data_IF_657251259499
#
_entry.id   IF_657251259499
#
_cell.length_a   1.000
_cell.length_b   1.000
_cell.length_c   1.000
_cell.angle_alpha   90.00
_cell.angle_beta   90.00
_cell.angle_gamma   90.00
#
_symmetry.space_group_name_H-M   'P 1'
#
loop_
_entity.id
_entity.type
_entity.pdbx_description
1 polymer ?
#
# COMPACT_ATOMS: atom_id res chain seq x y z
N UNK A 1 -3.52 10.01 -28.25
CA UNK A 1 -2.12 10.28 -27.05
C UNK A 1 -2.89 9.71 -26.13
N UNK A 2 -2.27 8.95 -24.97
CA UNK A 2 -3.08 8.18 -24.18
C UNK A 2 -2.57 9.64 -22.85
N UNK A 3 -3.68 9.50 -21.81
CA UNK A 3 -3.44 10.99 -21.34
C UNK A 3 -2.71 10.47 -19.97
N UNK A 4 -2.02 11.52 -19.39
CA UNK A 4 -1.35 11.48 -18.40
C UNK A 4 -2.22 10.95 -16.68
N UNK A 5 -2.02 10.22 -16.02
CA UNK A 5 -2.32 10.24 -15.05
C UNK A 5 -1.72 9.70 -13.90
N UNK A 6 -1.52 9.81 -12.60
CA UNK A 6 -0.37 9.81 -11.91
C UNK A 6 -1.18 8.67 -11.16
N UNK A 7 -1.05 7.30 -11.01
CA UNK A 7 -1.22 6.18 -10.20
C UNK A 7 -0.76 7.09 -8.50
N UNK A 8 -1.82 6.36 -7.84
CA UNK A 8 -2.00 6.79 -6.33
C UNK A 8 -0.92 6.68 -5.81
N UNK A 9 -0.33 5.28 -6.14
CA UNK A 9 0.92 4.42 -5.58
C UNK A 9 2.37 4.92 -5.93
N UNK A 10 2.18 5.80 -6.76
CA UNK A 10 3.44 7.02 -7.43
C UNK A 10 3.37 8.25 -6.88
N UNK A 11 2.38 8.79 -6.35
CA UNK A 11 2.65 10.39 -6.11
C UNK A 11 3.70 10.57 -5.50
N UNK A 12 4.19 9.37 -4.54
CA UNK A 12 5.33 9.86 -3.89
C UNK A 12 6.83 10.27 -4.60
N UNK A 13 6.36 9.58 -5.79
CA UNK A 13 7.72 9.64 -6.58
C UNK A 13 7.32 10.64 -7.22
N UNK A 14 6.28 11.59 -7.41
CA UNK A 14 6.34 12.53 -7.96
C UNK A 14 6.51 13.79 -6.79
N UNK A 15 6.11 13.61 -5.33
CA UNK A 15 5.96 14.80 -4.34
C UNK A 15 7.53 14.86 -3.83
N UNK A 16 8.72 14.08 -4.53
CA UNK A 16 9.86 13.65 -3.76
C UNK A 16 10.75 14.94 -4.11
N UNK A 17 11.39 15.20 -3.14
CA UNK A 17 12.78 16.53 -3.27
C UNK A 17 13.17 16.64 -4.41
N UNK A 18 13.63 17.49 -4.83
CA UNK A 18 14.98 18.00 -5.77
C UNK A 18 16.13 18.63 -5.21
N UNK A 19 16.83 18.22 -5.52
CA UNK A 19 18.19 18.50 -5.42
C UNK A 19 18.40 19.50 -5.34
N UNK A 20 18.05 20.80 -6.29
CA UNK A 20 17.81 21.56 -6.92
C UNK A 20 16.68 22.66 -6.77
N UNK A 21 16.20 23.83 -6.05
CA UNK A 21 14.72 24.44 -6.15
C UNK A 21 14.32 24.83 -6.82
N UNK A 22 13.10 24.60 -7.56
CA UNK A 22 12.56 24.77 -8.86
C UNK A 22 13.19 23.39 -10.02
N UNK A 23 13.49 22.67 -9.95
CA UNK A 23 13.82 21.34 -10.72
C UNK A 23 12.90 19.96 -10.01
N UNK A 24 12.55 19.18 -11.25
CA UNK A 24 11.87 17.93 -10.83
C UNK A 24 13.04 17.15 -10.44
N UNK A 25 12.64 16.20 -9.05
CA UNK A 25 13.52 15.45 -8.51
C UNK A 25 14.36 14.14 -9.42
N UNK A 26 15.19 13.40 -9.59
CA UNK A 26 15.46 12.47 -10.22
C UNK A 26 14.80 10.90 -10.28
N UNK A 27 14.02 11.10 -9.02
CA UNK A 27 12.60 10.06 -9.08
C UNK A 27 11.53 10.33 -9.90
N UNK A 28 11.17 11.19 -10.00
CA UNK A 28 9.89 12.15 -10.77
C UNK A 28 10.43 12.02 -11.84
N UNK A 29 11.66 12.32 -12.56
CA UNK A 29 12.29 12.19 -13.60
C UNK A 29 11.99 10.58 -14.37
N UNK A 30 12.16 10.23 -13.82
CA UNK A 30 12.63 8.46 -13.66
C UNK A 30 11.22 7.79 -13.91
N UNK A 31 10.60 7.96 -13.28
CA UNK A 31 8.79 7.92 -12.62
C UNK A 31 8.10 8.40 -14.70
N UNK A 32 8.63 9.69 -14.51
CA UNK A 32 7.96 10.23 -15.87
C UNK A 32 8.07 9.67 -17.69
N UNK A 33 9.88 9.40 -17.43
CA UNK A 33 10.19 8.33 -18.32
C UNK A 33 9.92 7.30 -18.75
N UNK A 34 9.68 6.16 -17.62
CA UNK A 34 8.73 5.13 -17.23
C UNK A 34 7.52 5.44 -17.68
N UNK A 35 6.85 6.43 -17.79
CA UNK A 35 5.77 6.47 -18.24
C UNK A 35 5.72 6.76 -19.28
N UNK A 36 6.09 7.51 -19.87
CA UNK A 36 6.41 7.74 -21.75
C UNK A 36 6.92 6.68 -22.48
N UNK A 37 7.93 6.12 -22.10
CA UNK A 37 8.09 4.91 -22.84
C UNK A 37 7.43 3.55 -22.90
N UNK A 38 6.27 3.80 -21.96
CA UNK A 38 5.71 2.66 -21.48
C UNK A 38 5.94 1.36 -20.95
N UNK A 39 7.59 1.48 -20.46
CA UNK A 39 7.90 0.92 -20.27
C UNK A 39 7.98 0.58 -18.67
N UNK A 40 7.07 -0.73 -18.86
CA UNK A 40 6.53 -1.30 -17.60
C UNK A 40 7.42 -2.76 -17.15
N UNK A 41 8.36 -2.67 -16.75
CA UNK A 41 8.74 -3.76 -15.87
C UNK A 41 8.11 -4.58 -14.89
N UNK A 42 7.66 -5.78 -15.56
CA UNK A 42 6.77 -6.31 -14.28
C UNK A 42 8.31 -7.33 -13.30
N UNK A 43 8.11 -6.22 -11.98
CA UNK A 43 8.75 -6.64 -10.88
C UNK A 43 7.95 -8.13 -10.32
N UNK A 44 9.00 -9.20 -10.67
CA UNK A 44 8.57 -10.32 -10.17
C UNK A 44 9.12 -10.55 -8.53
N UNK A 45 8.55 -10.39 -7.53
CA UNK A 45 9.42 -10.39 -5.80
C UNK A 45 8.54 -11.29 -5.24
N UNK A 46 9.30 -12.24 -4.26
CA UNK A 46 8.39 -12.74 -3.20
C UNK A 46 8.09 -12.15 -2.55
N UNK A 47 8.51 -10.80 -2.29
CA UNK A 47 7.74 -10.33 -1.06
C UNK A 47 6.18 -9.34 -1.76
N UNK A 48 6.22 -9.60 -3.24
CA UNK A 48 5.10 -8.80 -3.75
C UNK A 48 4.56 -10.35 -4.15
N UNK A 49 4.51 -11.20 -4.40
CA UNK A 49 3.76 -12.37 -4.57
C UNK A 49 3.12 -13.08 -3.45
N UNK A 50 3.84 -13.00 -1.41
CA UNK A 50 3.39 -13.31 -0.69
C UNK A 50 2.29 -12.49 -0.61
N UNK A 51 2.18 -10.80 -0.28
CA UNK A 51 1.62 -9.71 -0.41
C UNK A 51 0.27 -10.00 -0.92
N UNK A 52 0.41 -10.18 -2.32
CA UNK A 52 -0.71 -10.81 -3.14
C UNK A 52 -1.87 -11.52 -2.58
N UNK A 53 -1.28 -13.01 -2.19
CA UNK A 53 -1.67 -14.37 -1.90
C UNK A 53 -2.56 -14.29 -0.41
N UNK A 54 -1.57 -12.97 0.35
CA UNK A 54 -2.43 -13.30 1.69
C UNK A 54 -3.30 -11.74 2.29
N UNK A 55 -3.28 -11.58 1.02
CA UNK A 55 -4.18 -9.51 1.14
C UNK A 55 -5.85 -10.10 1.39
N UNK A 56 -6.22 -10.69 0.84
CA UNK A 56 -7.82 -11.09 1.56
C UNK A 56 -7.92 -11.54 3.01
N UNK A 57 -7.16 -12.90 3.44
CA UNK A 57 -6.78 -13.11 5.08
C UNK A 57 -6.30 -11.94 5.87
N UNK A 58 -5.56 -10.31 4.87
CA UNK A 58 -5.50 -9.55 5.61
C UNK A 58 -6.21 -8.70 6.06
N UNK A 59 -7.23 -8.94 5.20
CA UNK A 59 -8.07 -7.73 4.90
C UNK A 59 -9.20 -8.16 5.88
N UNK A 60 -9.50 -9.47 6.20
CA UNK A 60 -10.40 -9.85 7.23
C UNK A 60 -9.64 -9.39 8.76
N UNK A 61 -8.39 -9.90 8.86
CA UNK A 61 -7.84 -9.81 10.24
C UNK A 61 -7.96 -8.22 10.61
N UNK A 62 -7.45 -7.38 9.71
CA UNK A 62 -7.57 -5.98 9.63
C UNK A 62 -9.26 -5.55 10.23
N UNK A 63 -10.08 -6.00 9.73
CA UNK A 63 -11.64 -5.66 9.85
C UNK A 63 -11.90 -6.10 11.24
N UNK A 64 -11.57 -7.24 11.82
CA UNK A 64 -11.63 -7.95 13.28
C UNK A 64 -10.97 -6.63 13.95
N UNK A 65 -9.39 -6.75 13.65
CA UNK A 65 -8.80 -6.17 14.86
C UNK A 65 -9.20 -4.36 15.31
N UNK A 66 -9.50 -3.62 13.84
CA UNK A 66 -10.38 -2.28 13.78
C UNK A 66 -11.79 -2.13 14.07
N UNK A 67 -12.38 -3.35 14.39
CA UNK A 67 -13.70 -3.21 14.93
C UNK A 67 -14.61 -2.73 13.60
N UNK A 68 -14.34 -3.51 12.54
CA UNK A 68 -14.93 -2.85 11.28
C UNK A 68 -15.86 -3.87 10.83
N UNK A 69 -15.92 -5.71 11.68
CA UNK A 69 -16.62 -6.46 11.81
C UNK A 69 -16.28 -7.17 9.88
N UNK A 70 -17.18 -7.36 8.77
CA UNK A 70 -17.24 -7.24 7.78
C UNK A 70 -16.32 -6.19 7.05
N UNK A 71 -14.87 -6.41 5.91
CA UNK A 71 -14.73 -5.68 5.19
C UNK A 71 -14.47 -6.51 3.71
N UNK A 72 -15.01 -6.16 2.69
CA UNK A 72 -14.61 -6.75 1.47
C UNK A 72 -13.81 -5.46 0.78
N UNK A 73 -12.96 -6.77 -0.25
CA UNK A 73 -11.91 -6.13 -1.05
C UNK A 73 -12.29 -5.51 -2.05
N UNK A 74 -11.93 -4.18 -2.10
CA UNK A 74 -12.66 -3.35 -3.58
C UNK A 74 -12.49 -3.85 -4.34
N UNK A 75 -13.02 -3.41 -5.67
CA UNK A 75 -12.75 -3.88 -7.02
C UNK A 75 -12.43 -2.69 -7.94
N UNK A 76 -13.13 -1.03 -7.19
CA UNK A 76 -13.41 -0.22 -7.99
C UNK A 76 -12.27 0.49 -8.23
N UNK A 77 -11.87 0.45 -9.54
CA UNK A 77 -10.82 1.43 -9.84
C UNK A 77 -11.25 3.07 -10.00
N UNK A 78 -11.06 3.81 -9.26
CA UNK A 78 -11.50 5.64 -9.54
C UNK A 78 -10.19 6.31 -10.37
N UNK A 79 -10.63 7.43 -11.28
CA UNK A 79 -10.04 8.24 -12.02
C UNK A 79 -10.39 9.33 -11.89
N UNK A 80 -9.64 10.76 -11.73
CA UNK A 80 -10.24 12.03 -12.29
C UNK A 80 -8.93 12.42 -13.66
N UNK A 81 -9.20 14.03 -13.43
CA UNK A 81 -8.20 14.06 -14.38
C UNK A 81 -6.78 14.24 -14.20
N UNK A 82 -6.18 13.94 -13.31
CA UNK A 82 -5.01 13.79 -12.56
C UNK A 82 -4.47 12.20 -11.92
N UNK A 83 -5.52 12.17 -11.12
CA UNK A 83 -5.18 10.74 -10.30
C UNK A 83 -5.99 9.76 -10.97
N UNK A 84 -5.05 8.23 -10.79
CA UNK A 84 -6.03 6.85 -10.96
C UNK A 84 -5.79 5.90 -9.69
N UNK A 85 -6.55 5.02 -9.39
CA UNK A 85 -6.16 3.75 -8.42
C UNK A 85 -7.21 3.08 -7.48
N UNK A 86 -6.90 2.06 -7.35
CA UNK A 86 -7.90 1.42 -6.65
C UNK A 86 -7.09 1.17 -4.72
N UNK A 87 -8.14 1.51 -3.98
CA UNK A 87 -7.88 1.29 -2.44
C UNK A 87 -8.20 -0.13 -2.13
N UNK A 88 -7.55 -0.77 -1.31
CA UNK A 88 -7.48 -2.27 -0.37
C UNK A 88 -9.42 -2.38 -0.36
N UNK A 89 -9.90 -1.33 0.49
CA UNK A 89 -10.95 -1.65 1.06
C UNK A 89 -11.65 0.45 1.26
N UNK A 90 -12.80 -0.04 0.81
CA UNK A 90 -13.24 1.65 0.34
C UNK A 90 -14.84 1.12 1.98
N UNK A 91 -14.46 1.79 2.87
CA UNK A 91 -15.53 1.69 3.99
C UNK A 91 -16.46 3.09 3.92
N UNK A 92 -17.26 3.58 4.41
CA UNK A 92 -18.30 4.59 4.27
C UNK A 92 -17.52 5.68 4.80
N UNK A 93 -17.14 5.78 6.08
CA UNK A 93 -16.08 6.40 6.59
C UNK A 93 -14.81 6.89 6.58
N UNK A 94 -13.82 5.80 5.58
CA UNK A 94 -12.35 5.52 5.05
C UNK A 94 -12.38 5.09 4.00
N UNK A 95 -11.30 5.06 3.70
CA UNK A 95 -10.78 4.00 2.89
C UNK A 95 -9.31 3.22 3.84
N UNK A 96 -8.83 2.14 3.31
CA UNK A 96 -7.89 1.32 3.89
C UNK A 96 -6.78 0.56 2.55
N UNK A 97 -5.42 0.63 3.66
CA UNK A 97 -4.49 0.33 2.18
C UNK A 97 -3.81 -1.18 3.47
N UNK A 98 -3.73 -1.77 2.85
CA UNK A 98 -2.87 -2.84 3.59
C UNK A 98 -1.90 -3.37 3.46
N UNK A 99 -0.85 -3.47 4.00
CA UNK A 99 0.79 -4.20 3.66
C UNK A 99 0.83 -5.24 4.41
N UNK A 100 1.09 -6.66 3.84
CA UNK A 100 1.74 -7.81 4.51
C UNK A 100 2.63 -7.19 4.63
N UNK A 101 3.46 -7.90 6.42
CA UNK A 101 4.85 -7.33 6.89
C UNK A 101 5.49 -8.89 6.72
N UNK A 102 6.60 -9.06 5.98
CA UNK A 102 7.36 -9.95 5.48
C UNK A 102 7.60 -11.09 6.77
N UNK A 103 8.08 -10.64 7.80
CA UNK A 103 8.43 -10.81 9.00
C UNK A 103 8.10 -10.08 10.35
N UNK A 104 9.14 -10.52 11.37
CA UNK A 104 8.43 -9.52 13.36
C UNK A 104 9.64 -8.45 12.68
N UNK A 105 10.62 -8.80 12.15
CA UNK A 105 11.46 -7.32 11.76
C UNK A 105 11.07 -6.25 11.18
N UNK A 106 10.36 -6.91 9.94
CA UNK A 106 9.94 -5.67 8.87
C UNK A 106 8.66 -5.12 9.42
N UNK A 107 7.87 -5.69 10.20
CA UNK A 107 6.96 -5.40 11.10
C UNK A 107 7.16 -3.93 12.20
N UNK A 108 8.64 -4.48 13.18
CA UNK A 108 8.99 -3.89 14.18
C UNK A 108 9.63 -2.23 13.57
N UNK A 109 10.12 -2.94 12.30
CA UNK A 109 10.78 -1.55 12.02
C UNK A 109 9.95 -0.51 11.11
N UNK A 110 8.88 -0.96 10.62
CA UNK A 110 7.26 0.04 10.59
C UNK A 110 6.83 0.40 12.07
N UNK A 111 7.07 0.00 12.84
CA UNK A 111 6.40 0.14 14.23
C UNK A 111 7.25 1.23 14.86
N UNK A 112 8.78 1.48 14.39
CA UNK A 112 10.06 2.27 14.69
C UNK A 112 10.10 3.39 14.35
N UNK A 113 9.81 2.81 12.95
CA UNK A 113 10.17 4.43 12.07
C UNK A 113 8.92 5.17 11.41
N UNK A 114 7.60 4.90 12.28
CA UNK A 114 6.27 5.17 11.47
C UNK A 114 6.12 4.86 9.76
N UNK A 115 5.16 5.59 9.89
CA UNK A 115 4.52 5.75 8.04
C UNK A 115 5.36 5.94 7.30
N UNK A 116 5.85 5.41 5.85
CA UNK A 116 6.51 6.07 4.54
C UNK A 116 5.97 6.66 4.32
N UNK A 117 6.53 8.25 4.00
CA UNK A 117 5.55 9.15 3.27
C UNK A 117 5.12 8.57 2.23
N UNK A 118 5.86 7.77 0.97
CA UNK A 118 5.40 7.36 -0.06
C UNK A 118 3.88 6.47 -0.11
N UNK A 119 3.76 5.90 1.23
CA UNK A 119 2.63 5.35 1.10
C UNK A 119 1.39 6.37 1.71
N UNK A 120 1.99 7.52 2.50
CA UNK A 120 1.23 8.53 3.19
C UNK A 120 0.16 9.27 1.99
N UNK A 121 1.57 9.22 1.01
CA UNK A 121 0.94 10.17 -0.09
C UNK A 121 -0.18 9.10 -0.81
N UNK A 122 0.74 7.87 -1.42
CA UNK A 122 -0.64 7.22 -1.68
C UNK A 122 -2.19 6.90 -1.05
N UNK A 123 -2.26 6.69 0.10
CA UNK A 123 -3.43 7.38 0.91
C UNK A 123 -3.83 8.66 0.41
N UNK A 124 -3.32 9.41 0.88
CA UNK A 124 -4.09 11.04 0.47
C UNK A 124 -4.86 10.96 -1.12
N UNK A 125 -4.04 10.50 -2.01
CA UNK A 125 -4.26 10.22 -3.29
C UNK A 125 -5.75 9.32 -3.26
N UNK A 126 -6.10 8.43 -2.68
CA UNK A 126 -6.89 7.45 -2.54
C UNK A 126 -8.45 8.05 -1.97
N UNK A 127 -8.07 8.66 -0.63
CA UNK A 127 -8.80 9.57 -0.32
C UNK A 127 -9.44 11.22 -1.13
N UNK A 128 -8.99 11.56 -1.65
CA UNK A 128 -9.03 12.35 -2.57
C UNK A 128 -9.84 11.29 -3.22
N UNK A 129 -9.61 10.33 -4.76
CA UNK A 129 -10.55 9.72 -5.19
C UNK A 129 -11.75 9.06 -4.81
N UNK A 130 -11.80 8.70 -3.77
CA UNK A 130 -12.89 8.08 -2.97
C UNK A 130 -13.68 8.91 -2.02
N UNK A 131 -13.37 10.33 -2.38
CA UNK A 131 -13.65 11.43 -1.24
C UNK A 131 -14.12 10.93 0.67
N UNK A 132 -12.88 10.63 0.56
CA UNK A 132 -13.35 10.17 2.28
C UNK A 132 -12.43 10.70 2.65
N UNK A 133 -12.55 11.51 4.32
CA UNK A 133 -12.11 12.27 5.25
C UNK A 133 -10.40 11.72 5.35
N UNK A 134 -10.61 10.46 5.36
CA UNK A 134 -9.55 9.43 6.22
C UNK A 134 -9.23 8.63 5.73
N UNK A 135 -7.94 8.19 5.50
CA UNK A 135 -7.04 6.71 5.07
C UNK A 135 -6.67 6.21 6.12
N UNK A 136 -6.39 4.84 6.39
CA UNK A 136 -6.13 3.91 7.09
C UNK A 136 -4.86 3.08 6.27
N UNK A 137 -3.48 3.15 7.03
CA UNK A 137 -2.42 2.32 6.29
C UNK A 137 -2.43 0.77 7.91
N UNK A 138 -3.02 0.16 7.33
CA UNK A 138 -2.70 -1.30 8.04
C UNK A 138 -1.44 -2.25 7.28
N UNK A 139 -0.71 -2.62 8.42
CA UNK A 139 0.58 -3.72 8.58
C UNK A 139 0.37 -4.62 9.59
N UNK A 140 0.04 -5.65 8.59
CA UNK A 140 0.03 -6.94 9.36
C UNK A 140 0.53 -8.12 9.48
N UNK A 141 1.64 -9.02 10.22
CA UNK A 141 1.55 -10.37 9.64
C UNK A 141 1.01 -11.47 9.66
N UNK A 142 0.98 -12.19 8.66
CA UNK A 142 0.41 -13.25 8.26
C UNK A 142 1.15 -14.42 7.44
N UNK A 143 1.22 -15.25 7.74
CA UNK A 143 1.39 -16.52 8.17
C UNK A 143 2.08 -16.54 6.31
N UNK A 144 3.36 -17.36 6.43
CA UNK A 144 3.31 -17.55 4.50
C UNK A 144 2.85 -18.81 4.15
N UNK A 145 2.13 -18.91 2.79
CA UNK A 145 1.60 -19.72 2.51
C UNK A 145 2.56 -20.73 1.94
N UNK A 146 2.20 -22.32 2.09
CA UNK A 146 3.70 -23.67 1.69
C UNK A 146 3.82 -23.41 0.46
N UNK A 147 4.16 -22.60 -0.38
CA UNK A 147 4.58 -22.55 -1.64
C UNK A 147 5.90 -22.45 -2.04
N UNK A 148 6.96 -23.25 -2.33
CA UNK A 148 8.12 -23.38 -2.75
C UNK A 148 8.86 -22.11 -2.28
N UNK A 149 9.01 -21.98 -0.85
CA UNK A 149 9.55 -20.91 -0.30
C UNK A 149 10.26 -21.34 0.78
N UNK A 150 11.36 -21.50 1.06
CA UNK A 150 12.85 -21.88 2.12
C UNK A 150 12.20 -21.86 3.31
N UNK A 151 11.38 -21.09 3.37
CA UNK A 151 11.21 -20.47 4.72
C UNK A 151 8.98 -20.30 5.69
N UNK A 152 8.85 -21.18 6.01
CA UNK A 152 7.19 -21.26 6.34
C UNK A 152 7.37 -20.17 7.38
N UNK A 153 7.38 -19.04 7.22
CA UNK A 153 6.87 -18.14 8.64
C UNK A 153 5.84 -18.62 9.10
N UNK A 154 5.35 -18.78 10.16
CA UNK A 154 4.10 -18.94 11.11
C UNK A 154 4.30 -18.09 12.14
N UNK A 155 3.05 -17.44 12.69
CA UNK A 155 2.89 -16.59 13.58
C UNK A 155 2.13 -16.77 14.23
N UNK A 156 1.40 -18.55 14.25
CA UNK A 156 0.06 -18.42 15.29
C UNK A 156 0.30 -18.57 16.51
N UNK A 157 1.28 -18.75 17.04
CA UNK A 157 2.01 -18.66 18.56
C UNK A 157 2.06 -17.01 18.85
N UNK A 158 1.74 -16.09 18.10
CA UNK A 158 1.92 -14.84 18.44
C UNK A 158 0.34 -14.25 19.07
N UNK A 159 0.21 -13.75 20.06
CA UNK A 159 -0.96 -12.39 20.37
C UNK A 159 -0.94 -11.25 19.51
N UNK A 160 -2.31 -11.74 18.91
CA UNK A 160 -2.46 -10.69 17.67
C UNK A 160 -2.79 -9.31 17.79
N UNK A 161 -2.64 -8.53 18.39
CA UNK A 161 -2.34 -7.66 19.31
C UNK A 161 -0.69 -6.96 19.11
N UNK A 162 0.16 -7.98 18.64
CA UNK A 162 1.55 -8.22 18.52
C UNK A 162 1.37 -8.21 16.72
N UNK A 163 0.92 -8.55 16.38
CA UNK A 163 0.78 -8.57 14.45
C UNK A 163 0.92 -7.49 13.66
N UNK A 164 0.40 -6.25 14.45
CA UNK A 164 -0.71 -5.55 13.34
C UNK A 164 0.36 -4.24 13.95
N UNK A 165 0.08 -2.88 13.21
CA UNK A 165 -0.11 -1.43 13.50
C UNK A 165 -0.77 -0.76 12.25
N UNK A 166 -1.75 0.56 12.84
CA UNK A 166 -2.23 1.11 12.04
C UNK A 166 -1.80 2.29 12.21
N UNK A 167 -1.69 3.32 10.89
CA UNK A 167 -1.41 4.73 11.14
C UNK A 167 -2.73 5.18 9.78
N UNK A 168 -3.49 6.48 10.98
CA UNK A 168 -4.77 7.18 9.84
C UNK A 168 -3.84 8.38 9.68
N UNK A 169 -4.25 9.01 8.06
CA UNK A 169 -3.61 9.94 7.57
C UNK A 169 -5.23 11.13 7.04
#
# INVERSE_FOLDING_TARGET
MQEFRIRCSAIGKIMSNAKVKGELSQTCKTYLHEWYANDKEEIHSKYIDKGNEVENDLIDFMAVQLGFGMAEKNRARLHDEYFEGECDVDLPSCIVDVKAAWNRTTLHKVVIEGINSDYEWQLLGYCHLYRKPKGILFHGLMNTPSNDWEDDIIFEDMDDNLRWIAFEV
#
